data_IF_530928666960
#
_entry.id   IF_530928666960
#
_cell.length_a   1.000
_cell.length_b   1.000
_cell.length_c   1.000
_cell.angle_alpha   90.00
_cell.angle_beta   90.00
_cell.angle_gamma   90.00
#
_symmetry.space_group_name_H-M   'P 1'
#
loop_
_entity.id
_entity.type
_entity.pdbx_description
1 polymer ?
#
# COMPACT_ATOMS: atom_id res chain seq x y z
N UNK A 1 -9.30 -3.85 6.79
CA UNK A 1 -9.31 -2.51 6.27
C UNK A 1 -8.92 -1.50 6.05
N UNK A 2 -8.74 -0.28 5.31
CA UNK A 2 -7.40 0.65 5.33
C UNK A 2 -8.01 1.26 6.00
N UNK A 3 -6.45 2.35 6.86
CA UNK A 3 -7.30 3.61 7.45
C UNK A 3 -7.57 4.77 6.61
N UNK A 4 -7.15 4.43 5.82
CA UNK A 4 -7.58 6.05 4.48
C UNK A 4 -9.43 5.86 3.98
N UNK A 5 -9.82 4.27 4.18
CA UNK A 5 -10.86 4.20 3.72
C UNK A 5 -11.68 4.22 5.04
N UNK A 6 -11.12 3.55 5.97
CA UNK A 6 -11.92 4.04 7.28
C UNK A 6 -11.96 5.52 7.78
N UNK A 7 -11.31 6.40 7.31
CA UNK A 7 -11.37 7.66 7.75
C UNK A 7 -11.97 8.84 7.03
N UNK A 8 -11.55 8.41 5.42
CA UNK A 8 -12.57 9.42 4.40
C UNK A 8 -13.74 8.84 4.38
N UNK A 9 -14.11 7.09 4.35
CA UNK A 9 -15.40 6.96 3.79
C UNK A 9 -16.42 6.58 5.04
N UNK A 10 -15.84 5.42 6.29
CA UNK A 10 -16.32 5.36 6.92
C UNK A 10 -17.20 5.73 8.12
N UNK A 11 -15.64 7.05 8.50
CA UNK A 11 -16.22 7.58 9.62
C UNK A 11 -16.58 9.25 9.10
N UNK A 12 -16.33 9.90 7.81
CA UNK A 12 -16.76 11.49 7.68
C UNK A 12 -17.62 11.06 6.36
N UNK A 13 -17.84 10.03 6.04
CA UNK A 13 -18.79 10.05 4.46
C UNK A 13 -17.87 11.02 3.34
N UNK A 14 -16.63 11.11 2.97
CA UNK A 14 -16.29 12.32 2.30
C UNK A 14 -16.39 11.33 0.99
N UNK A 15 -15.47 9.54 1.07
CA UNK A 15 -15.36 9.29 -0.01
C UNK A 15 -16.18 7.72 -0.46
N UNK A 16 -16.63 7.65 -2.12
CA UNK A 16 -16.57 6.71 -2.27
C UNK A 16 -15.50 5.59 -2.37
N UNK A 17 -14.16 5.79 -2.27
CA UNK A 17 -13.52 4.90 -1.74
C UNK A 17 -11.87 5.71 -2.29
N UNK A 18 -10.84 5.11 -1.07
CA UNK A 18 -9.91 5.87 -0.46
C UNK A 18 -8.38 4.61 -0.50
N UNK A 19 -7.93 4.52 -0.87
CA UNK A 19 -6.51 4.01 -0.68
C UNK A 19 -5.10 4.56 -0.96
N UNK A 20 -3.92 3.79 -0.69
CA UNK A 20 -2.95 3.97 -1.28
C UNK A 20 -2.10 3.12 -2.17
N UNK A 21 -1.06 3.80 -2.98
CA UNK A 21 -0.83 3.11 -4.10
C UNK A 21 0.60 3.04 -4.33
N UNK A 22 1.48 2.13 -4.42
CA UNK A 22 2.82 2.38 -4.72
C UNK A 22 3.29 1.97 -5.74
N UNK A 23 4.23 2.89 -6.92
CA UNK A 23 4.66 2.00 -7.67
C UNK A 23 6.00 2.36 -8.37
N UNK A 24 7.01 1.38 -8.58
CA UNK A 24 8.31 1.15 -8.80
C UNK A 24 8.70 1.20 -10.43
N UNK A 25 9.32 2.33 -10.51
CA UNK A 25 10.08 2.35 -11.58
C UNK A 25 11.85 2.16 -11.36
N UNK A 26 12.95 1.83 -12.33
CA UNK A 26 14.24 1.34 -12.20
C UNK A 26 14.58 2.46 -10.94
N UNK A 27 14.68 3.79 -11.38
CA UNK A 27 15.24 4.83 -10.54
C UNK A 27 14.38 5.56 -9.38
N UNK A 28 13.59 5.34 -9.13
CA UNK A 28 12.39 5.42 -8.48
C UNK A 28 11.51 4.68 -7.58
N UNK A 29 10.72 5.38 -6.89
CA UNK A 29 9.24 4.73 -6.18
C UNK A 29 8.29 5.99 -6.09
N UNK A 30 6.62 5.86 -6.32
CA UNK A 30 6.07 6.61 -6.31
C UNK A 30 5.27 6.24 -5.14
N UNK A 31 5.21 6.99 -3.84
CA UNK A 31 4.10 6.45 -3.22
C UNK A 31 2.72 7.68 -3.22
N UNK A 32 1.38 7.46 -3.59
CA UNK A 32 0.46 8.02 -4.16
C UNK A 32 -1.04 7.32 -3.05
N UNK A 33 -1.55 8.65 -2.77
CA UNK A 33 -2.78 8.29 -2.08
C UNK A 33 -4.19 8.93 -3.39
N UNK A 34 -5.21 7.59 -3.52
CA UNK A 34 -6.28 7.83 -4.64
C UNK A 34 -7.74 7.91 -3.82
N UNK A 35 -8.73 8.74 -4.07
CA UNK A 35 -9.91 8.67 -3.48
C UNK A 35 -11.00 9.32 -4.40
N UNK A 36 -12.31 9.08 -4.32
CA UNK A 36 -12.74 8.93 -4.97
C UNK A 36 -13.95 10.43 -3.71
N UNK A 37 -13.99 11.27 -3.99
CA UNK A 37 -14.23 12.43 -2.97
C UNK A 37 -15.94 13.44 -3.72
N UNK A 38 -16.26 13.96 -3.08
CA UNK A 38 -17.58 14.76 -3.08
C UNK A 38 -16.54 16.15 -3.52
N UNK A 39 -17.38 17.05 -4.32
CA UNK A 39 -16.39 18.00 -4.21
C UNK A 39 -16.64 19.14 -2.84
N UNK A 40 -17.26 19.33 -2.40
CA UNK A 40 -17.56 20.12 -0.99
C UNK A 40 -16.71 19.80 -0.29
N UNK A 41 -15.89 18.79 -0.30
CA UNK A 41 -14.79 17.80 0.64
C UNK A 41 -13.04 17.86 0.07
N UNK A 42 -13.28 18.39 -0.81
CA UNK A 42 -11.88 18.14 -1.34
C UNK A 42 -10.85 18.29 -0.49
N UNK A 43 -10.78 19.74 -0.46
CA UNK A 43 -9.57 20.47 0.86
C UNK A 43 -9.40 19.34 2.01
N UNK A 44 -10.67 19.13 2.37
CA UNK A 44 -10.54 18.22 3.84
C UNK A 44 -9.99 16.98 3.52
N UNK A 45 -10.20 16.43 2.29
CA UNK A 45 -10.23 14.93 2.19
C UNK A 45 -8.56 15.06 2.38
N UNK A 46 -7.93 16.03 1.51
CA UNK A 46 -6.45 16.08 1.08
C UNK A 46 -5.44 16.67 2.55
N UNK A 47 -6.31 17.04 3.89
CA UNK A 47 -5.66 17.14 4.77
C UNK A 47 -5.77 16.39 5.95
N UNK A 48 -7.18 15.23 5.77
CA UNK A 48 -7.28 14.10 6.64
C UNK A 48 -6.61 12.80 5.95
N UNK A 49 -5.80 12.72 4.67
CA UNK A 49 -4.79 11.85 3.80
C UNK A 49 -3.68 12.18 4.01
N UNK A 50 -3.24 13.59 4.59
CA UNK A 50 -2.30 13.64 4.61
C UNK A 50 -1.69 13.94 6.12
N UNK A 51 -2.89 13.33 7.39
CA UNK A 51 -2.60 13.48 8.53
C UNK A 51 -2.85 12.31 8.80
N UNK A 52 -3.20 10.93 7.30
CA UNK A 52 -3.04 9.79 8.40
C UNK A 52 -1.81 9.29 7.71
N UNK A 53 -0.90 10.13 6.76
CA UNK A 53 0.03 9.63 5.97
C UNK A 53 1.63 10.16 7.95
N UNK A 54 1.03 11.15 8.50
CA UNK A 54 1.89 11.86 9.28
C UNK A 54 1.64 11.09 10.71
N UNK A 55 0.30 10.49 10.49
CA UNK A 55 0.15 9.44 12.11
C UNK A 55 1.37 8.21 11.60
N UNK A 56 1.28 7.71 10.47
CA UNK A 56 1.94 6.24 9.92
C UNK A 56 3.35 6.59 10.43
N UNK A 57 4.06 7.76 10.32
CA UNK A 57 5.39 8.17 10.29
C UNK A 57 5.70 8.78 11.55
N UNK A 58 4.79 8.95 12.31
CA UNK A 58 5.12 9.34 13.77
C UNK A 58 5.12 8.43 15.00
N UNK A 59 3.97 8.00 14.92
CA UNK A 59 3.90 6.68 15.31
C UNK A 59 3.99 5.23 15.39
N UNK A 60 4.34 4.19 16.07
CA UNK A 60 3.92 3.09 15.90
C UNK A 60 2.76 2.24 15.70
N UNK A 61 3.18 1.65 14.32
CA UNK A 61 1.66 0.78 13.92
C UNK A 61 1.24 -0.68 14.79
N UNK A 62 0.20 -0.71 15.16
CA UNK A 62 -0.35 -2.15 15.98
C UNK A 62 -0.41 -2.84 15.00
N UNK A 63 0.44 -3.79 16.26
CA UNK A 63 1.21 -5.32 15.66
C UNK A 63 -0.57 -6.05 14.96
N UNK A 64 -1.28 -5.72 15.29
CA UNK A 64 -2.56 -6.50 14.72
C UNK A 64 -3.17 -6.23 13.08
N UNK A 65 -2.94 -4.63 12.79
CA UNK A 65 -3.03 -3.91 11.82
C UNK A 65 -1.67 -4.68 10.74
N UNK A 66 -0.61 -5.02 11.04
CA UNK A 66 0.54 -5.06 10.80
C UNK A 66 0.26 -6.89 10.43
N UNK A 67 -0.15 -7.83 11.40
CA UNK A 67 -0.54 -8.81 10.66
C UNK A 67 -2.05 -9.39 9.83
N UNK A 68 -2.85 -8.26 9.90
CA UNK A 68 -3.78 -8.00 9.02
C UNK A 68 -3.30 -7.94 7.53
N UNK A 69 -2.62 -6.79 7.08
CA UNK A 69 -1.70 -6.42 6.01
C UNK A 69 -0.88 -7.70 5.67
N UNK A 70 -0.03 -7.83 6.13
CA UNK A 70 0.46 -9.47 5.88
C UNK A 70 -0.80 -10.73 4.98
N UNK A 71 -1.58 -10.77 6.02
CA UNK A 71 -2.91 -11.98 5.64
C UNK A 71 -3.16 -11.15 4.41
N UNK A 72 -3.42 -10.21 4.37
CA UNK A 72 -4.53 -9.83 3.08
C UNK A 72 -3.30 -9.62 1.83
N UNK A 73 -1.67 -9.54 1.71
CA UNK A 73 -1.35 -9.44 0.60
C UNK A 73 -0.24 -10.89 0.53
N UNK A 74 -0.56 -11.78 1.33
CA UNK A 74 -0.27 -13.21 1.23
C UNK A 74 -1.38 -13.59 0.33
N UNK A 75 -2.41 -13.38 0.91
CA UNK A 75 -3.98 -14.30 0.48
C UNK A 75 -4.23 -13.62 -0.82
N UNK A 76 -4.10 -12.39 -1.00
CA UNK A 76 -4.80 -12.35 -2.14
C UNK A 76 -3.65 -12.43 -3.80
N UNK A 77 -2.11 -12.80 -3.37
CA UNK A 77 -1.22 -12.92 -4.56
C UNK A 77 -1.48 -13.79 -5.53
N UNK A 78 -2.29 -15.03 -4.96
CA UNK A 78 -2.86 -16.37 -5.86
C UNK A 78 -3.32 -15.51 -6.63
N UNK A 79 -4.69 -14.59 -6.16
CA UNK A 79 -5.48 -14.04 -7.18
C UNK A 79 -5.03 -13.32 -8.26
N UNK A 80 -3.97 -12.13 -7.61
CA UNK A 80 -3.51 -11.20 -8.21
C UNK A 80 -2.40 -11.66 -9.83
N UNK A 81 -2.22 -13.19 -9.75
CA UNK A 81 -1.48 -14.09 -10.89
C UNK A 81 -2.73 -14.64 -11.62
N UNK A 82 -3.79 -15.21 -11.14
CA UNK A 82 -4.54 -16.28 -11.81
C UNK A 82 -4.72 -15.77 -13.33
N UNK A 83 -5.16 -14.48 -13.62
CA UNK A 83 -5.53 -14.52 -14.76
C UNK A 83 -4.09 -14.66 -15.93
N UNK A 84 -4.13 -14.83 -17.40
CA UNK A 84 -2.69 -14.68 -17.87
C UNK A 84 -2.22 -13.43 -18.19
N UNK A 85 -3.18 -12.36 -18.50
CA UNK A 85 -3.06 -11.08 -18.30
C UNK A 85 -2.18 -10.29 -17.38
N UNK A 86 -3.13 -10.42 -15.91
CA UNK A 86 -2.07 -10.40 -14.72
C UNK A 86 -0.44 -10.87 -14.55
N UNK A 87 -0.64 -12.53 -15.21
CA UNK A 87 0.68 -12.70 -14.38
C UNK A 87 1.62 -12.31 -15.94
N UNK A 88 1.00 -11.91 -16.93
CA UNK A 88 1.86 -11.41 -17.95
C UNK A 88 2.64 -9.60 -17.70
N UNK A 89 1.61 -9.61 -17.04
CA UNK A 89 2.14 -7.77 -16.85
C UNK A 89 2.95 -8.04 -15.52
N UNK A 90 2.69 -8.83 -14.55
CA UNK A 90 3.81 -9.32 -13.54
C UNK A 90 4.90 -9.70 -14.28
N UNK A 91 5.00 -10.48 -15.24
CA UNK A 91 6.80 -10.98 -15.72
C UNK A 91 7.03 -10.00 -16.38
N UNK A 92 6.39 -9.52 -17.35
CA UNK A 92 6.82 -7.92 -17.75
C UNK A 92 7.59 -6.86 -16.74
N UNK A 93 6.98 -6.79 -15.41
CA UNK A 93 7.31 -6.07 -14.74
C UNK A 93 8.47 -6.51 -13.89
N UNK A 94 8.68 -7.87 -13.87
CA UNK A 94 10.20 -8.49 -13.25
C UNK A 94 11.15 -8.15 -14.58
N UNK A 95 11.24 -8.65 -15.67
CA UNK A 95 12.04 -7.72 -16.82
C UNK A 95 12.22 -6.18 -16.64
N UNK A 96 10.98 -5.84 -16.86
CA UNK A 96 11.57 -4.26 -16.77
C UNK A 96 12.03 -3.40 -15.79
N UNK A 97 12.15 -4.08 -14.66
CA UNK A 97 12.86 -3.97 -13.70
C UNK A 97 13.95 -4.37 -13.49
N UNK A 98 14.36 -5.52 -13.99
CA UNK A 98 15.86 -6.40 -13.70
C UNK A 98 15.92 -7.23 -12.89
N UNK A 99 14.81 -7.32 -12.22
CA UNK A 99 14.37 -8.06 -11.07
C UNK A 99 15.19 -9.74 -11.44
N UNK A 100 15.42 -10.59 -10.30
CA UNK A 100 15.61 -12.05 -10.35
C UNK A 100 14.17 -12.94 -11.24
N UNK A 101 14.72 -13.66 -11.88
CA UNK A 101 13.36 -14.90 -12.30
C UNK A 101 12.38 -15.47 -11.19
N UNK A 102 13.69 -15.90 -10.21
CA UNK A 102 12.62 -15.85 -8.81
C UNK A 102 12.54 -14.98 -7.84
N UNK A 103 12.16 -13.52 -8.22
CA UNK A 103 11.98 -12.96 -7.57
C UNK A 103 10.39 -12.94 -6.83
N UNK A 104 9.62 -13.85 -7.04
CA UNK A 104 8.70 -14.11 -6.20
C UNK A 104 8.41 -15.65 -5.76
N UNK A 105 9.23 -16.30 -6.08
CA UNK A 105 9.91 -17.40 -5.13
C UNK A 105 9.86 -17.20 -3.52
N UNK A 106 10.22 -16.15 -2.71
CA UNK A 106 10.22 -15.79 -1.74
C UNK A 106 9.14 -14.65 -0.96
N UNK A 107 8.18 -14.42 -2.28
CA UNK A 107 7.15 -13.66 -1.64
C UNK A 107 6.84 -13.66 0.30
N UNK A 108 6.18 -14.81 0.31
CA UNK A 108 5.67 -15.20 1.88
C UNK A 108 6.47 -15.23 2.76
N UNK A 109 8.05 -15.48 2.23
CA UNK A 109 9.07 -15.25 3.15
C UNK A 109 8.82 -13.77 3.43
N UNK A 110 9.49 -12.86 1.99
CA UNK A 110 9.64 -11.13 2.56
C UNK A 110 8.65 -10.48 2.91
N UNK A 111 7.21 -11.22 2.56
CA UNK A 111 6.02 -10.50 3.97
C UNK A 111 6.29 -10.60 5.02
N UNK A 112 6.60 -12.22 5.61
CA UNK A 112 6.28 -12.60 6.73
C UNK A 112 7.96 -11.94 7.73
N UNK A 113 8.63 -11.84 6.90
CA UNK A 113 9.73 -11.01 8.03
C UNK A 113 9.58 -9.49 8.18
N UNK A 114 8.95 -8.61 7.61
CA UNK A 114 8.29 -7.41 7.80
C UNK A 114 7.99 -6.97 9.34
N UNK A 115 8.17 -6.62 9.96
CA UNK A 115 7.39 -6.43 11.42
C UNK A 115 6.96 -4.59 11.65
N UNK A 116 6.34 -4.02 12.50
CA UNK A 116 5.77 -2.90 13.09
C UNK A 116 7.04 -2.11 12.76
N UNK A 117 8.60 -2.43 13.08
CA UNK A 117 9.38 -1.13 13.47
C UNK A 117 10.04 -1.00 11.71
N UNK A 118 10.26 -2.34 11.16
CA UNK A 118 10.60 -2.15 9.77
C UNK A 118 10.06 -1.17 8.89
N UNK A 119 8.71 -1.70 8.98
CA UNK A 119 7.33 -0.30 8.51
C UNK A 119 7.47 1.14 8.43
N UNK A 120 7.53 1.19 10.24
CA UNK A 120 7.77 2.53 10.69
C UNK A 120 9.05 3.20 10.44
N UNK A 121 10.20 2.45 10.40
CA UNK A 121 11.58 2.94 9.69
C UNK A 121 11.03 3.48 8.61
N UNK A 122 10.63 2.71 7.31
CA UNK A 122 10.60 2.76 6.34
C UNK A 122 9.59 4.09 5.78
N UNK A 123 8.23 4.31 6.62
CA UNK A 123 7.49 5.12 6.70
C UNK A 123 8.32 6.78 6.90
N UNK A 124 9.19 6.77 7.96
CA UNK A 124 9.83 7.97 8.00
C UNK A 124 11.16 8.46 7.65
N UNK A 125 11.22 7.28 6.42
CA UNK A 125 12.25 8.00 5.83
C UNK A 125 12.12 8.23 4.70
N UNK A 126 10.52 7.48 4.11
CA UNK A 126 10.68 7.97 2.71
C UNK A 126 9.03 8.32 2.15
N UNK A 127 8.07 9.07 3.59
CA UNK A 127 6.96 9.82 4.00
C UNK A 127 7.20 11.18 3.79
N UNK A 128 8.06 11.24 4.65
CA UNK A 128 8.18 12.89 5.44
C UNK A 128 9.42 13.31 4.73
#
# INVERSE_FOLDING_TARGET
MSRLFMNLRESKGFAYWAFSEMEFYKSCGIFYIRARVRPDVIHSSVLESLDEIRRISAQRIPVQEIEQAKSYLIGHFPLAIQRYDELASRISEIKALNLNEGHWNKYYENIMYIDSQIVFKSAYNNLL
#
